data_IF_148992109132
#
_entry.id   IF_148992109132
#
_cell.length_a   1.000
_cell.length_b   1.000
_cell.length_c   1.000
_cell.angle_alpha   90.00
_cell.angle_beta   90.00
_cell.angle_gamma   90.00
#
_symmetry.space_group_name_H-M   'P 1'
#
loop_
_entity.id
_entity.type
_entity.pdbx_description
1 polymer ?
#
# COMPACT_ATOMS: atom_id res chain seq x y z
N UNK A 1 14.84 19.45 16.19
CA UNK A 1 14.71 18.42 15.06
C UNK A 1 13.24 18.48 14.83
N UNK A 2 13.06 18.49 13.40
CA UNK A 2 11.56 18.62 12.72
C UNK A 2 11.32 16.86 12.91
N UNK A 3 9.91 17.14 13.10
CA UNK A 3 9.49 15.38 13.26
C UNK A 3 8.67 15.28 12.03
N UNK A 4 8.83 13.53 12.61
CA UNK A 4 8.13 12.57 11.11
C UNK A 4 6.43 12.90 11.36
N UNK A 5 6.06 13.22 9.70
CA UNK A 5 4.53 13.51 9.61
C UNK A 5 3.80 12.21 8.76
N UNK A 6 2.48 11.78 8.95
CA UNK A 6 2.06 10.74 8.13
C UNK A 6 0.75 11.24 7.84
N UNK A 7 0.15 11.69 6.85
CA UNK A 7 -1.03 11.92 6.45
C UNK A 7 -1.86 10.40 6.21
N UNK A 8 -3.00 11.12 6.85
CA UNK A 8 -3.89 9.64 7.21
C UNK A 8 -4.98 9.79 6.03
N UNK A 9 -5.08 8.90 5.34
CA UNK A 9 -6.69 8.81 4.20
C UNK A 9 -7.59 8.39 4.59
N UNK A 10 -8.52 8.73 4.87
CA UNK A 10 -9.74 8.71 5.52
C UNK A 10 -11.02 8.23 4.74
N UNK A 11 -11.77 7.17 4.42
CA UNK A 11 -12.70 6.55 3.75
C UNK A 11 -13.80 6.26 4.76
N UNK A 12 -15.05 6.51 4.55
CA UNK A 12 -16.25 6.43 5.46
C UNK A 12 -15.98 6.44 6.89
N UNK A 13 -15.29 7.67 7.15
CA UNK A 13 -14.79 7.60 9.06
C UNK A 13 -14.10 6.70 8.90
N UNK A 14 -13.30 5.78 8.25
CA UNK A 14 -12.37 4.80 8.66
C UNK A 14 -11.26 5.33 8.27
N UNK A 15 -9.91 5.06 9.25
CA UNK A 15 -8.18 5.32 8.77
C UNK A 15 -8.03 4.02 7.62
N UNK A 16 -7.62 4.25 6.23
CA UNK A 16 -6.83 3.21 5.51
C UNK A 16 -5.98 2.55 6.43
N UNK A 17 -5.88 1.05 5.91
CA UNK A 17 -4.78 0.39 5.88
C UNK A 17 -3.48 0.87 5.49
N UNK A 18 -3.28 1.44 4.47
CA UNK A 18 -1.88 1.87 4.12
C UNK A 18 -1.08 2.78 5.19
N UNK A 19 -2.33 4.24 5.84
CA UNK A 19 -2.23 5.05 6.78
C UNK A 19 -1.85 4.27 7.90
N UNK A 20 -2.60 3.42 8.02
CA UNK A 20 -1.99 2.51 9.91
C UNK A 20 -0.75 1.74 9.65
N UNK A 21 -0.28 1.21 8.63
CA UNK A 21 0.97 0.73 8.01
C UNK A 21 1.78 1.87 8.06
N UNK A 22 1.52 3.13 7.50
CA UNK A 22 2.39 4.01 7.82
C UNK A 22 2.36 5.16 9.05
N UNK A 23 1.73 4.64 9.88
CA UNK A 23 1.68 5.12 11.19
C UNK A 23 2.77 4.06 12.00
N UNK A 24 2.51 2.74 11.93
CA UNK A 24 3.37 1.99 12.30
C UNK A 24 5.04 2.40 12.27
N UNK A 25 5.46 2.64 10.49
CA UNK A 25 6.74 2.98 10.26
C UNK A 25 6.82 4.16 10.63
N UNK A 26 6.62 4.85 10.51
CA UNK A 26 6.36 6.83 10.82
C UNK A 26 7.30 6.56 12.11
N UNK A 27 6.45 5.50 13.35
CA UNK A 27 6.85 5.41 14.86
C UNK A 27 8.11 5.22 14.69
N UNK A 28 8.17 4.09 14.46
CA UNK A 28 10.10 3.59 14.00
C UNK A 28 10.70 4.53 13.50
N UNK A 29 10.79 5.05 12.62
CA UNK A 29 11.65 6.56 12.14
C UNK A 29 11.60 7.62 12.98
N UNK A 30 10.75 8.30 13.64
CA UNK A 30 10.53 8.99 14.93
C UNK A 30 11.55 8.55 16.18
N UNK A 31 11.07 7.43 16.35
CA UNK A 31 12.23 6.56 17.50
C UNK A 31 13.73 6.79 17.03
N UNK A 32 13.98 6.27 16.19
CA UNK A 32 15.09 6.43 15.39
C UNK A 32 16.04 7.62 15.38
N UNK A 33 15.13 9.17 15.46
CA UNK A 33 15.51 9.97 14.93
C UNK A 33 15.43 10.95 16.31
N UNK A 34 14.74 10.38 16.92
CA UNK A 34 14.58 10.88 18.96
C UNK A 34 13.15 12.44 18.54
N UNK A 35 12.58 12.01 17.46
CA UNK A 35 11.38 12.99 17.39
C UNK A 35 10.65 12.50 17.40
N UNK A 36 9.41 13.56 17.40
CA UNK A 36 7.81 13.07 17.56
C UNK A 36 7.68 12.51 16.24
N UNK A 37 6.48 11.59 16.44
CA UNK A 37 5.53 11.47 15.23
C UNK A 37 4.30 12.11 15.38
N UNK A 38 4.27 13.01 14.00
CA UNK A 38 2.93 13.34 14.03
C UNK A 38 2.13 12.96 12.87
N UNK A 39 0.53 13.19 13.16
CA UNK A 39 -0.78 12.22 11.91
C UNK A 39 -1.07 13.54 11.35
N UNK A 40 -1.28 13.49 10.18
CA UNK A 40 -2.51 14.39 9.56
C UNK A 40 -3.84 13.79 9.30
N UNK A 41 -5.05 14.04 9.99
CA UNK A 41 -6.32 13.66 9.63
C UNK A 41 -7.59 15.09 8.88
N UNK A 42 -7.82 14.81 7.42
CA UNK A 42 -8.36 15.73 6.66
C UNK A 42 -9.46 15.15 6.03
N UNK A 43 -10.63 15.80 6.88
CA UNK A 43 -11.76 15.00 5.53
C UNK A 43 -13.51 16.21 6.71
N UNK A 44 -14.57 15.05 7.19
CA UNK A 44 -15.59 15.90 7.32
C UNK A 44 -16.23 14.50 8.15
N UNK A 45 -16.66 15.10 9.86
CA UNK A 45 -17.18 14.06 10.65
C UNK A 45 -16.14 12.88 11.11
N UNK A 46 -14.90 13.75 11.65
CA UNK A 46 -13.83 13.15 11.62
C UNK A 46 -13.98 12.56 13.68
N UNK A 47 -15.29 12.62 14.45
CA UNK A 47 -15.34 12.80 15.72
C UNK A 47 -14.65 11.10 16.13
N UNK A 48 -14.46 11.71 17.01
CA UNK A 48 -13.61 9.82 17.29
C UNK A 48 -12.48 9.16 16.48
N UNK A 49 -11.88 9.93 15.43
CA UNK A 49 -10.78 9.45 14.45
C UNK A 49 -9.58 9.12 15.44
N UNK A 50 -9.13 9.84 16.77
CA UNK A 50 -8.03 9.74 17.02
C UNK A 50 -8.08 8.13 17.95
N UNK A 51 -9.08 7.84 18.13
CA UNK A 51 -9.03 6.44 18.63
C UNK A 51 -8.47 5.64 17.28
N UNK A 52 -8.74 5.84 16.43
CA UNK A 52 -7.77 4.88 15.49
C UNK A 52 -6.49 5.52 15.18
N UNK A 53 -5.92 6.68 15.52
CA UNK A 53 -4.04 6.95 14.84
C UNK A 53 -3.69 6.97 16.21
N UNK A 54 -4.63 7.64 17.20
CA UNK A 54 -3.44 7.74 18.59
C UNK A 54 -2.72 6.43 18.59
N UNK A 55 -3.18 5.31 18.94
CA UNK A 55 -2.60 4.14 19.38
C UNK A 55 -1.31 3.55 18.53
N UNK A 56 -1.17 3.95 17.65
CA UNK A 56 -0.02 3.81 16.99
C UNK A 56 1.12 4.31 17.47
N UNK A 57 1.10 5.22 18.13
CA UNK A 57 2.34 6.13 19.24
C UNK A 57 2.17 7.76 18.26
N UNK A 58 1.18 7.95 18.14
CA UNK A 58 0.92 9.03 17.28
C UNK A 58 1.30 10.77 18.48
N UNK A 59 1.98 11.40 18.46
CA UNK A 59 2.41 12.24 19.96
C UNK A 59 1.56 13.36 19.12
N UNK A 60 1.48 13.87 18.53
CA UNK A 60 0.51 14.66 17.82
C UNK A 60 -0.48 14.60 16.75
N UNK A 61 -1.81 14.60 17.01
CA UNK A 61 -2.52 14.92 15.79
C UNK A 61 -3.24 15.83 15.34
N UNK A 62 -3.19 16.31 14.27
CA UNK A 62 -3.42 17.50 13.47
C UNK A 62 -5.18 16.98 13.20
N UNK A 63 -6.36 17.78 13.65
CA UNK A 63 -7.58 17.54 12.96
C UNK A 63 -8.06 18.64 11.84
N UNK A 64 -8.23 18.46 10.80
CA UNK A 64 -9.06 19.13 10.22
C UNK A 64 -10.49 18.57 9.20
N UNK A 65 -11.19 19.10 10.62
CA UNK A 65 -12.67 18.96 10.44
C UNK A 65 -13.40 19.68 9.45
N UNK A 66 -13.93 19.68 8.09
CA UNK A 66 -15.13 20.85 7.67
C UNK A 66 -15.72 19.83 6.35
N UNK A 67 -16.59 20.30 5.93
CA UNK A 67 -17.41 19.46 4.49
C UNK A 67 -16.50 20.14 3.63
N UNK A 68 -16.40 21.20 3.53
CA UNK A 68 -15.49 21.23 2.44
C UNK A 68 -14.30 20.43 2.05
N UNK A 69 -13.51 19.86 2.57
CA UNK A 69 -13.03 18.41 2.80
C UNK A 69 -13.30 17.37 2.64
N UNK A 70 -14.44 16.77 2.16
CA UNK A 70 -14.75 15.59 1.60
C UNK A 70 -15.86 16.05 0.96
N UNK A 71 -16.26 14.87 -0.06
CA UNK A 71 -15.45 13.86 -0.51
C UNK A 71 -13.46 14.57 -1.15
N UNK A 72 -12.75 13.65 -1.05
CA UNK A 72 -11.47 14.34 -1.27
C UNK A 72 -11.53 14.80 -2.83
N UNK A 73 -11.06 16.07 -3.05
CA UNK A 73 -10.88 16.83 -3.76
C UNK A 73 -9.41 17.37 -3.30
N UNK A 74 -8.57 17.38 -4.73
CA UNK A 74 -7.22 17.84 -4.69
C UNK A 74 -6.50 19.43 -4.23
N UNK A 75 -7.28 20.41 -4.56
CA UNK A 75 -6.76 21.79 -3.91
C UNK A 75 -6.92 22.13 -2.57
N UNK A 76 -8.17 21.63 -1.75
CA UNK A 76 -8.34 22.16 -0.28
C UNK A 76 -7.41 21.25 0.49
N UNK A 77 -6.91 19.82 -0.01
CA UNK A 77 -5.92 18.98 0.82
C UNK A 77 -4.50 19.86 0.80
N UNK A 78 -4.18 19.81 -0.76
CA UNK A 78 -3.40 20.58 -0.79
C UNK A 78 -2.68 21.52 -0.14
N UNK A 79 -3.82 22.34 -0.15
CA UNK A 79 -3.64 23.98 0.87
C UNK A 79 -3.58 23.79 2.27
N UNK A 80 -4.50 22.50 2.75
CA UNK A 80 -4.08 22.89 3.97
C UNK A 80 -2.11 21.62 4.48
N UNK A 81 -2.04 20.91 3.51
CA UNK A 81 -0.51 20.03 3.98
C UNK A 81 0.40 20.76 3.49
N UNK A 82 -0.09 21.94 2.85
CA UNK A 82 1.38 23.14 2.50
C UNK A 82 1.13 24.34 3.53
N UNK A 83 0.30 24.60 4.09
CA UNK A 83 0.39 25.47 5.04
C UNK A 83 1.03 24.83 6.16
N UNK A 84 0.35 24.13 6.84
CA UNK A 84 0.53 23.12 7.50
C UNK A 84 2.13 22.60 8.14
N UNK A 85 2.57 22.10 6.72
CA UNK A 85 4.00 21.81 6.67
C UNK A 85 4.99 23.02 6.57
N UNK A 86 4.86 24.42 6.52
CA UNK A 86 5.10 25.57 6.60
C UNK A 86 5.18 26.05 7.83
N UNK A 87 4.55 25.88 8.87
CA UNK A 87 4.20 25.89 10.05
C UNK A 87 4.95 25.38 10.51
N UNK A 88 5.04 23.95 10.24
CA UNK A 88 5.87 22.59 11.27
C UNK A 88 7.00 22.12 11.07
N UNK A 89 7.36 22.64 9.58
CA UNK A 89 8.51 22.08 9.12
C UNK A 89 9.05 21.13 9.23
N UNK A 90 8.16 19.72 8.77
CA UNK A 90 8.55 18.47 9.12
C UNK A 90 9.90 18.00 8.66
N UNK A 91 10.87 17.00 8.99
CA UNK A 91 11.63 16.32 8.46
C UNK A 91 12.05 15.00 7.41
N UNK A 92 10.67 14.82 8.08
CA UNK A 92 9.84 13.91 6.69
C UNK A 92 8.51 13.86 6.74
N UNK A 93 8.10 13.27 5.52
CA UNK A 93 6.76 13.08 5.40
C UNK A 93 5.96 11.75 4.42
N UNK A 94 5.06 11.67 4.88
CA UNK A 94 4.99 10.24 4.60
C UNK A 94 3.07 10.30 4.32
N UNK A 95 3.03 9.53 2.98
CA UNK A 95 1.84 8.96 2.76
C UNK A 95 1.34 8.39 2.05
N UNK A 96 0.35 7.21 1.50
CA UNK A 96 0.49 6.03 1.31
C UNK A 96 0.40 6.09 -0.67
N UNK A 97 0.67 5.73 -1.38
CA UNK A 97 0.63 5.19 -2.69
C UNK A 97 -0.60 5.02 -3.52
N UNK A 98 -1.76 5.05 -3.01
CA UNK A 98 -2.76 5.18 -3.24
C UNK A 98 -3.47 6.49 -4.37
N UNK A 99 -4.55 6.04 -4.96
CA UNK A 99 -4.91 7.43 -6.08
C UNK A 99 -4.76 8.63 -4.99
N UNK A 100 -5.68 8.69 -3.98
CA UNK A 100 -5.21 9.97 -2.94
C UNK A 100 -3.91 10.06 -3.13
N UNK A 101 -2.92 9.66 -2.30
CA UNK A 101 -1.54 10.17 -1.92
C UNK A 101 -0.22 10.27 -3.45
N UNK A 102 -0.86 9.33 -4.32
CA UNK A 102 -0.50 9.92 -5.61
C UNK A 102 -0.87 11.29 -6.52
N UNK A 103 -2.19 11.72 -6.36
CA UNK A 103 -1.94 13.18 -6.49
C UNK A 103 -1.72 14.57 -5.40
N UNK A 104 -1.85 14.02 -4.12
CA UNK A 104 -1.22 14.90 -3.47
C UNK A 104 -0.10 15.17 -3.04
N UNK A 105 0.61 13.62 -3.30
CA UNK A 105 1.88 14.19 -2.71
C UNK A 105 3.09 14.58 -3.59
N UNK A 106 2.94 14.78 -4.96
CA UNK A 106 3.35 15.67 -6.00
C UNK A 106 3.05 16.80 -6.05
N UNK A 107 2.26 17.44 -5.79
CA UNK A 107 1.61 18.79 -5.54
C UNK A 107 1.75 19.41 -4.40
N UNK A 108 2.04 18.69 -2.95
CA UNK A 108 2.60 18.96 -1.64
C UNK A 108 4.14 19.37 -2.29
N UNK A 109 5.00 18.00 -2.85
CA UNK A 109 6.15 18.50 -2.95
C UNK A 109 6.50 19.19 -3.77
N UNK A 110 5.87 19.88 -4.93
CA UNK A 110 6.28 20.54 -5.73
C UNK A 110 5.80 22.06 -5.19
N UNK A 111 5.29 22.42 -4.30
CA UNK A 111 5.01 23.82 -3.75
C UNK A 111 5.99 24.02 -2.59
N UNK A 112 6.46 22.62 -1.51
CA UNK A 112 7.64 22.90 -0.46
C UNK A 112 8.80 23.15 -1.33
N UNK A 113 9.00 23.02 -2.84
CA UNK A 113 10.56 22.72 -3.52
C UNK A 113 11.09 21.22 -3.22
N UNK A 114 10.44 20.29 -2.52
CA UNK A 114 11.01 19.11 -1.89
C UNK A 114 11.23 18.08 -3.04
N UNK A 115 11.71 17.10 -2.92
CA UNK A 115 11.72 15.70 -3.31
C UNK A 115 10.83 14.60 -2.84
N UNK A 116 10.22 13.94 -3.92
CA UNK A 116 9.23 13.01 -3.31
C UNK A 116 9.56 11.86 -4.09
N UNK A 117 9.89 11.20 -3.48
CA UNK A 117 10.42 9.55 -4.57
C UNK A 117 8.68 8.64 -4.13
N UNK A 118 7.63 8.04 -5.12
CA UNK A 118 6.76 7.61 -5.79
C UNK A 118 6.94 5.99 -5.56
N UNK A 119 6.18 5.47 -4.53
CA UNK A 119 5.85 4.18 -4.73
C UNK A 119 7.16 3.30 -3.76
N UNK A 120 7.21 3.68 -2.82
CA UNK A 120 8.40 3.04 -2.05
C UNK A 120 7.90 1.78 -1.31
N UNK A 121 8.91 0.60 -1.20
CA UNK A 121 8.48 -0.30 -0.82
C UNK A 121 9.04 -0.48 0.56
N UNK A 122 10.05 0.27 1.48
CA UNK A 122 10.90 0.42 2.15
C UNK A 122 11.52 1.21 2.78
N UNK A 123 11.82 2.07 3.87
CA UNK A 123 12.25 3.30 4.60
C UNK A 123 12.92 3.29 5.56
N UNK A 124 13.87 3.41 5.27
CA UNK A 124 15.37 3.90 6.49
C UNK A 124 15.79 4.59 6.78
N UNK A 125 16.45 4.93 7.86
CA UNK A 125 17.28 6.35 8.54
C UNK A 125 18.73 5.71 8.19
N UNK A 126 19.19 6.72 7.69
CA UNK A 126 20.97 6.65 7.13
C UNK A 126 21.95 7.56 7.02
N UNK A 127 23.22 7.07 6.87
CA UNK A 127 23.75 8.37 6.52
C UNK A 127 24.74 8.51 5.34
N UNK A 128 24.59 9.63 4.39
CA UNK A 128 25.21 9.72 3.03
C UNK A 128 26.29 10.59 3.18
N UNK A 129 27.67 9.80 2.34
CA UNK A 129 28.63 10.51 2.70
C UNK A 129 28.96 10.64 0.70
N UNK A 130 28.86 12.24 0.33
CA UNK A 130 29.35 12.46 -0.59
C UNK A 130 30.72 12.82 -1.13
N UNK A 131 31.18 11.53 -1.42
CA UNK A 131 33.19 11.86 -1.26
C UNK A 131 32.94 13.01 -2.45
N UNK A 132 32.38 13.31 -3.69
CA UNK A 132 33.11 14.26 -4.38
C UNK A 132 33.05 15.86 -3.50
N UNK A 133 31.71 16.05 -3.29
CA UNK A 133 31.33 17.17 -2.53
C UNK A 133 32.56 17.38 -1.04
N UNK A 134 32.68 16.39 -0.39
CA UNK A 134 33.65 16.13 1.02
C UNK A 134 32.55 16.61 2.20
N UNK A 135 31.12 15.76 2.09
CA UNK A 135 30.06 16.43 2.87
C UNK A 135 29.30 14.94 3.46
N UNK A 136 29.14 14.77 4.75
CA UNK A 136 28.34 14.07 4.87
C UNK A 136 26.68 14.32 5.26
N UNK A 137 26.16 13.91 5.28
CA UNK A 137 24.56 13.68 5.47
C UNK A 137 24.13 13.44 6.88
N UNK A 138 23.78 13.44 7.24
CA UNK A 138 23.20 12.36 8.34
C UNK A 138 21.34 12.46 8.94
N UNK A 139 20.95 11.35 9.24
CA UNK A 139 19.23 11.33 9.23
C UNK A 139 18.46 11.63 8.19
N UNK A 140 19.31 10.64 6.81
CA UNK A 140 18.57 11.40 5.39
C UNK A 140 17.79 9.84 5.81
N UNK A 141 16.27 10.37 5.01
CA UNK A 141 15.24 8.94 5.21
C UNK A 141 16.02 8.10 3.58
N UNK A 142 16.05 6.87 3.57
CA UNK A 142 16.17 5.91 2.60
C UNK A 142 15.43 5.55 1.75
N UNK A 143 14.87 5.65 0.85
CA UNK A 143 13.42 5.55 0.27
C UNK A 143 13.91 4.71 -0.46
N UNK A 144 13.54 3.32 -1.03
CA UNK A 144 13.93 2.54 -1.26
C UNK A 144 12.24 1.47 -1.95
N UNK A 145 12.37 1.51 -3.65
CA UNK A 145 11.69 1.19 -4.36
C UNK A 145 12.13 0.32 -5.32
N UNK A 146 11.80 -0.73 -6.41
CA UNK A 146 11.78 -1.33 -6.93
C UNK A 146 11.86 -0.41 -8.20
N UNK A 147 13.39 -0.68 -8.84
CA UNK A 147 13.61 -0.28 -10.23
C UNK A 147 12.88 -0.74 -11.40
N UNK A 148 13.50 -0.55 -12.76
CA UNK A 148 12.67 -1.54 -14.46
C UNK A 148 13.52 -2.97 -13.45
N UNK A 149 12.43 -3.33 -13.71
CA UNK A 149 12.66 -5.30 -14.16
C UNK A 149 12.60 -5.52 -12.98
N UNK A 150 12.63 -5.35 -12.00
CA UNK A 150 12.33 -5.68 -10.12
C UNK A 150 13.28 -6.21 -9.63
N UNK A 151 14.30 -6.87 -10.24
CA UNK A 151 15.80 -7.58 -9.29
C UNK A 151 16.64 -6.16 -9.13
N UNK A 152 16.40 -5.13 -9.57
CA UNK A 152 17.02 -3.96 -9.44
C UNK A 152 16.17 -3.27 -8.09
N UNK A 153 16.75 -2.63 -7.01
CA UNK A 153 16.54 -1.70 -6.26
C UNK A 153 16.91 -0.34 -6.02
N UNK A 154 16.34 0.80 -6.46
CA UNK A 154 16.94 2.20 -6.17
C UNK A 154 16.75 2.57 -4.28
N UNK A 155 17.87 3.32 -4.03
CA UNK A 155 17.43 3.94 -2.87
C UNK A 155 17.73 5.44 -3.27
N UNK A 156 16.85 6.19 -2.79
CA UNK A 156 16.80 7.88 -3.05
C UNK A 156 17.04 8.24 -1.97
N UNK A 157 17.32 9.38 -1.95
CA UNK A 157 18.04 10.23 -0.91
C UNK A 157 17.43 11.77 -1.27
N UNK A 158 16.92 12.22 -0.39
CA UNK A 158 16.70 13.84 -0.22
C UNK A 158 17.68 14.67 0.08
N UNK A 159 18.99 14.95 0.50
CA UNK A 159 20.09 15.24 1.49
C UNK A 159 19.49 17.43 1.38
N UNK A 160 19.35 18.10 0.83
CA UNK A 160 19.18 19.36 0.50
C UNK A 160 17.81 20.00 1.29
N UNK A 161 17.14 19.14 0.61
CA UNK A 161 15.40 20.20 1.00
C UNK A 161 14.74 18.98 1.78
N UNK A 162 13.35 19.86 2.84
CA UNK A 162 13.00 19.32 3.72
C UNK A 162 11.14 20.06 3.23
N UNK A 163 10.25 18.76 3.52
CA UNK A 163 10.20 17.11 4.56
C UNK A 163 10.83 16.69 2.85
N UNK A 164 11.97 15.59 3.29
CA UNK A 164 12.03 14.23 2.48
C UNK A 164 10.71 13.60 2.34
N UNK A 165 9.62 13.54 0.84
CA UNK A 165 8.74 12.77 1.26
C UNK A 165 8.73 12.06 0.09
N UNK A 166 7.67 10.61 1.31
CA UNK A 166 7.71 9.42 0.02
C UNK A 166 6.27 8.76 -0.11
N UNK A 167 6.03 8.62 -0.88
CA UNK A 167 4.50 7.76 -0.95
C UNK A 167 4.75 5.90 -1.28
N UNK A 168 3.96 5.45 -0.42
CA UNK A 168 4.64 4.06 -0.08
C UNK A 168 3.51 3.37 -0.40
N UNK A 169 3.91 2.19 -0.87
CA UNK A 169 2.87 1.63 -1.59
C UNK A 169 1.97 0.35 -0.31
N UNK A 170 0.57 0.36 -0.66
CA UNK A 170 -0.28 -0.63 0.55
C UNK A 170 0.63 -1.98 0.59
N UNK A 171 -0.03 -2.21 1.53
CA UNK A 171 0.92 -3.88 1.97
C UNK A 171 2.03 -3.96 1.90
N UNK A 172 3.28 -3.45 2.01
CA UNK A 172 4.55 -3.39 2.25
C UNK A 172 5.05 -3.06 3.60
N UNK A 173 4.37 -2.45 4.85
CA UNK A 173 4.60 -2.57 5.74
C UNK A 173 3.66 -2.89 6.71
N UNK A 174 4.51 -3.32 8.28
CA UNK A 174 3.70 -3.79 9.03
C UNK A 174 2.71 -3.02 9.62
N UNK A 175 1.72 -3.37 9.85
CA UNK A 175 0.35 -2.55 10.60
C UNK A 175 0.09 -3.03 12.20
N UNK A 176 0.52 -2.10 13.20
CA UNK A 176 0.86 -2.86 14.68
C UNK A 176 0.58 -1.53 15.25
N UNK A 177 -0.22 -1.85 16.09
CA UNK A 177 -0.70 -0.66 17.26
C UNK A 177 0.33 -0.66 18.73
N UNK A 178 0.73 0.28 18.85
CA UNK A 178 1.89 0.45 19.60
C UNK A 178 1.47 0.09 21.27
N UNK A 179 0.80 1.01 21.35
CA UNK A 179 -0.32 0.97 23.10
C UNK A 179 -1.42 1.59 22.43
N UNK A 180 -2.57 0.63 22.67
CA UNK A 180 -3.98 0.69 22.75
C UNK A 180 -4.35 1.89 23.90
N UNK A 181 -3.63 2.23 24.88
CA UNK A 181 -3.80 3.67 26.01
C UNK A 181 -2.64 4.37 25.31
N UNK A 182 -2.20 4.39 24.71
CA UNK A 182 -1.71 5.68 24.02
C UNK A 182 -1.98 6.81 23.86
N UNK A 183 -0.95 8.30 24.65
CA UNK A 183 -1.71 9.39 24.81
C UNK A 183 -1.05 10.35 23.83
N UNK A 184 -1.63 10.95 22.80
CA UNK A 184 -1.01 11.85 21.85
C UNK A 184 -1.97 13.34 22.10
N UNK A 185 -1.58 14.11 22.19
CA UNK A 185 -2.17 16.11 21.53
C UNK A 185 -2.86 15.60 20.78
N UNK A 186 -4.04 16.24 20.70
CA UNK A 186 -5.17 16.26 19.35
C UNK A 186 -5.13 17.98 19.13
N UNK A 187 -4.35 18.08 17.95
CA UNK A 187 -4.98 19.52 17.77
C UNK A 187 -5.84 20.06 16.80
N UNK A 188 -7.01 20.64 16.52
CA UNK A 188 -8.01 20.87 16.22
C UNK A 188 -7.97 22.03 15.35
N UNK A 189 -7.45 21.96 14.14
CA UNK A 189 -7.36 23.26 13.28
C UNK A 189 -8.86 23.84 13.06
N UNK A 190 -8.94 25.26 12.61
CA UNK A 190 -9.97 25.91 12.11
C UNK A 190 -9.50 25.80 10.94
N UNK A 191 -10.31 25.24 9.79
CA UNK A 191 -9.73 24.41 8.21
C UNK A 191 -10.18 25.98 7.14
N UNK A 192 -10.76 27.59 7.73
CA UNK A 192 -11.11 28.04 7.41
C UNK A 192 -9.81 29.53 7.52
N UNK A 193 -8.70 29.03 8.09
CA UNK A 193 -7.40 29.72 8.19
C UNK A 193 -6.38 28.75 7.25
N UNK A 194 -6.61 27.42 6.94
CA UNK A 194 -6.17 26.74 6.07
C UNK A 194 -6.50 27.29 4.54
N UNK A 195 -7.75 27.34 4.17
CA UNK A 195 -7.70 26.64 2.78
C UNK A 195 -9.07 28.46 2.37
N UNK A 196 -9.32 28.92 1.23
CA UNK A 196 -9.97 29.67 0.64
C UNK A 196 -11.00 29.36 -0.13
N UNK A 197 -11.77 29.99 -0.74
CA UNK A 197 -13.06 29.93 -2.02
C UNK A 197 -12.03 29.38 -2.80
N UNK A 198 -11.00 29.66 -3.80
CA UNK A 198 -10.18 29.32 -4.87
C UNK A 198 -10.06 27.84 -4.39
N UNK A 199 -9.55 27.48 -3.46
CA UNK A 199 -9.33 26.15 -3.10
C UNK A 199 -10.54 25.14 -3.74
N UNK A 200 -11.66 26.04 -3.58
CA UNK A 200 -13.09 25.12 -3.38
C UNK A 200 -13.62 25.25 -4.79
N UNK A 201 -13.10 25.33 -5.98
CA UNK A 201 -13.63 25.44 -6.85
C UNK A 201 -14.28 24.07 -8.09
N UNK A 202 -13.88 23.21 -7.17
CA UNK A 202 -14.36 21.77 -7.66
C UNK A 202 -15.09 21.14 -7.17
N UNK A 203 -16.67 20.65 -7.40
CA UNK A 203 -18.00 20.54 -6.84
C UNK A 203 -17.86 18.81 -7.11
N UNK A 204 -18.01 17.64 -6.00
CA UNK A 204 -18.09 16.63 -6.34
C UNK A 204 -19.64 16.26 -6.44
N UNK A 205 -20.40 16.17 -7.85
CA UNK A 205 -21.86 15.71 -8.13
C UNK A 205 -22.18 14.66 -7.66
N UNK A 206 -21.66 13.32 -7.90
CA UNK A 206 -21.87 11.82 -7.62
C UNK A 206 -20.57 11.23 -7.70
N UNK A 207 -20.98 10.19 -6.14
CA UNK A 207 -19.55 9.45 -6.83
C UNK A 207 -20.18 7.91 -6.70
N UNK A 208 -19.81 7.13 -7.71
CA UNK A 208 -19.96 6.07 -7.88
C UNK A 208 -18.41 5.39 -7.07
N UNK A 209 -19.18 4.36 -5.91
CA UNK A 209 -18.30 3.20 -5.38
C UNK A 209 -18.78 1.75 -5.85
N UNK A 210 -18.37 1.24 -7.07
CA UNK A 210 -18.01 -0.02 -7.16
C UNK A 210 -17.70 -1.38 -5.70
N UNK A 211 -18.38 -1.47 -5.06
CA UNK A 211 -18.30 -2.98 -4.29
C UNK A 211 -17.45 -3.92 -4.77
N UNK A 212 -16.39 -4.33 -3.73
CA UNK A 212 -15.24 -5.31 -4.41
C UNK A 212 -15.68 -6.35 -4.49
N UNK A 213 -15.93 -7.04 -5.63
CA UNK A 213 -16.77 -8.42 -5.72
C UNK A 213 -16.11 -9.61 -5.15
N UNK A 214 -14.77 -9.32 -4.76
CA UNK A 214 -13.94 -10.69 -3.90
C UNK A 214 -13.37 -9.62 -3.00
N UNK A 215 -12.89 -10.48 -1.83
CA UNK A 215 -11.53 -10.02 -0.67
C UNK A 215 -10.47 -10.59 -0.64
N UNK A 216 -9.77 -10.11 -1.88
CA UNK A 216 -8.29 -10.48 -2.05
C UNK A 216 -7.63 -10.32 -1.28
N UNK A 217 -7.80 -9.16 -0.98
CA UNK A 217 -6.36 -8.54 0.17
C UNK A 217 -6.39 -9.18 1.69
N UNK A 218 -8.21 -9.33 1.74
CA UNK A 218 -7.99 -9.72 3.76
C UNK A 218 -8.20 -11.43 3.37
N UNK A 219 -7.85 -12.10 2.35
CA UNK A 219 -8.58 -13.75 1.88
C UNK A 219 -7.05 -14.32 2.88
N UNK A 220 -7.22 -15.54 3.86
CA UNK A 220 -5.89 -16.07 4.08
C UNK A 220 -5.72 -17.14 3.42
N UNK A 221 -6.06 -17.43 1.98
CA UNK A 221 -5.48 -18.67 0.95
C UNK A 221 -6.29 -17.48 -0.23
N UNK A 222 -5.48 -17.57 -1.31
CA UNK A 222 -5.52 -17.15 -2.75
C UNK A 222 -5.06 -18.77 -3.68
N UNK A 223 -6.08 -18.32 -4.49
CA UNK A 223 -5.87 -19.83 -6.10
C UNK A 223 -5.83 -18.56 -6.71
N UNK A 224 -4.96 -18.18 -7.48
CA UNK A 224 -4.46 -17.85 -8.92
C UNK A 224 -4.31 -18.55 -9.85
N UNK A 225 -4.88 -17.73 -10.66
CA UNK A 225 -4.51 -18.36 -12.22
C UNK A 225 -3.46 -17.35 -13.26
N UNK A 226 -2.90 -18.24 -13.92
CA UNK A 226 -2.02 -17.35 -15.08
C UNK A 226 -2.56 -17.81 -16.20
N UNK A 227 -1.86 -17.41 -17.55
CA UNK A 227 -2.65 -17.44 -18.97
C UNK A 227 -2.09 -19.27 -19.41
N UNK A 228 -0.99 -19.78 -18.23
CA UNK A 228 -0.73 -21.23 -18.27
C UNK A 228 -2.32 -21.86 -17.99
N UNK A 229 -3.43 -21.74 -17.72
CA UNK A 229 -4.57 -21.94 -17.29
C UNK A 229 -5.10 -22.08 -19.18
N UNK A 230 -4.78 -21.85 -19.41
CA UNK A 230 -5.29 -21.76 -21.36
C UNK A 230 -6.76 -21.55 -21.74
N UNK A 231 -7.75 -21.60 -21.21
CA UNK A 231 -9.37 -20.97 -21.30
C UNK A 231 -9.83 -20.92 -19.81
N UNK A 232 -10.86 -20.39 -20.33
CA UNK A 232 -12.23 -19.90 -19.11
C UNK A 232 -12.48 -20.70 -18.75
N UNK A 233 -12.75 -21.86 -19.04
CA UNK A 233 -13.37 -23.08 -18.59
C UNK A 233 -12.39 -23.89 -17.74
N UNK A 234 -11.23 -23.56 -18.43
CA UNK A 234 -10.45 -24.23 -17.15
C UNK A 234 -9.83 -23.30 -15.88
N UNK A 235 -10.66 -21.99 -15.87
CA UNK A 235 -10.12 -21.21 -15.25
C UNK A 235 -11.32 -21.32 -14.46
N UNK A 236 -12.68 -21.98 -14.18
CA UNK A 236 -13.27 -22.56 -13.56
C UNK A 236 -12.86 -23.46 -12.09
N UNK A 237 -11.83 -24.37 -12.60
CA UNK A 237 -11.36 -25.03 -11.70
C UNK A 237 -10.85 -24.59 -10.60
N UNK A 238 -10.32 -23.04 -10.94
CA UNK A 238 -9.68 -22.49 -9.98
C UNK A 238 -11.09 -21.80 -8.69
N UNK A 239 -12.33 -21.23 -9.29
CA UNK A 239 -13.62 -21.54 -8.68
C UNK A 239 -13.48 -22.59 -7.76
N UNK A 240 -13.36 -23.61 -8.08
CA UNK A 240 -13.84 -25.27 -7.42
C UNK A 240 -13.25 -25.06 -6.31
N UNK A 241 -11.87 -25.44 -6.60
CA UNK A 241 -10.79 -25.57 -5.65
C UNK A 241 -11.15 -24.23 -4.58
N UNK A 242 -10.69 -23.09 -4.95
CA UNK A 242 -11.11 -21.93 -4.14
C UNK A 242 -12.43 -22.25 -3.16
N UNK A 243 -13.39 -22.71 -4.06
CA UNK A 243 -14.36 -22.86 -2.80
C UNK A 243 -14.57 -23.86 -1.82
N UNK A 244 -13.87 -25.11 -2.05
CA UNK A 244 -13.85 -26.12 -1.42
C UNK A 244 -12.30 -25.82 -0.34
N UNK A 245 -11.95 -24.42 -0.45
CA UNK A 245 -10.66 -24.13 0.60
C UNK A 245 -11.05 -22.92 0.86
N UNK A 246 -12.57 -22.23 1.16
CA UNK A 246 -12.90 -20.52 1.29
C UNK A 246 -11.51 -19.74 1.22
N UNK A 247 -11.34 -20.39 0.18
CA UNK A 247 -10.10 -19.22 -0.61
C UNK A 247 -10.83 -18.37 -1.30
N UNK A 248 -10.11 -17.08 -1.84
CA UNK A 248 -10.66 -16.09 -3.00
C UNK A 248 -9.67 -16.72 -4.29
N UNK A 249 -10.00 -16.18 -5.59
CA UNK A 249 -9.58 -16.18 -6.92
C UNK A 249 -9.16 -15.23 -6.99
N UNK A 250 -7.60 -15.29 -7.82
CA UNK A 250 -7.08 -13.95 -8.23
C UNK A 250 -6.53 -14.41 -9.39
N UNK A 251 -5.76 -13.80 -10.34
CA UNK A 251 -5.40 -13.89 -11.51
C UNK A 251 -4.28 -12.96 -11.88
N UNK A 252 -3.25 -13.60 -12.83
CA UNK A 252 -2.28 -12.81 -13.43
C UNK A 252 -2.79 -11.83 -14.79
N UNK A 253 -2.08 -10.28 -14.79
CA UNK A 253 -2.60 -10.02 -15.87
C UNK A 253 -2.47 -10.04 -17.07
N UNK A 254 -2.14 -11.70 -17.86
CA UNK A 254 -2.35 -12.09 -18.66
C UNK A 254 -3.57 -12.93 -18.88
N UNK A 255 -4.00 -13.70 -17.86
CA UNK A 255 -5.00 -14.39 -18.00
C UNK A 255 -6.11 -12.98 -17.43
N UNK A 256 -6.08 -12.29 -17.01
CA UNK A 256 -7.02 -10.94 -17.15
C UNK A 256 -7.62 -10.62 -18.39
N UNK A 257 -5.97 -10.20 -19.23
CA UNK A 257 -6.17 -9.40 -20.59
C UNK A 257 -6.87 -10.66 -21.71
N UNK A 258 -6.60 -12.07 -21.57
CA UNK A 258 -7.53 -13.22 -22.12
C UNK A 258 -8.74 -13.20 -21.90
N UNK A 259 -9.23 -12.65 -20.96
CA UNK A 259 -10.77 -12.71 -20.66
C UNK A 259 -10.98 -13.77 -19.71
N UNK A 260 -10.10 -14.02 -19.01
CA UNK A 260 -10.29 -15.64 -18.13
C UNK A 260 -10.96 -15.13 -17.15
N UNK A 261 -10.67 -14.23 -16.43
CA UNK A 261 -11.47 -13.31 -15.41
C UNK A 261 -11.48 -11.84 -15.30
N UNK A 262 -12.48 -11.40 -14.45
CA UNK A 262 -12.37 -10.01 -14.19
C UNK A 262 -11.44 -8.89 -13.95
N UNK A 263 -11.23 -7.78 -13.86
CA UNK A 263 -9.95 -7.08 -13.19
C UNK A 263 -9.74 -6.68 -12.35
N UNK A 264 -11.00 -6.85 -11.39
CA UNK A 264 -10.89 -6.83 -9.64
C UNK A 264 -10.17 -7.66 -9.62
N UNK A 265 -9.79 -8.97 -9.77
CA UNK A 265 -8.97 -10.21 -9.89
C UNK A 265 -7.43 -9.91 -9.62
N UNK A 266 -7.09 -9.33 -10.46
CA UNK A 266 -5.75 -9.04 -10.97
C UNK A 266 -5.12 -9.25 -9.84
N UNK A 267 -3.76 -10.06 -9.52
CA UNK A 267 -2.48 -9.83 -8.72
C UNK A 267 -1.32 -9.02 -9.33
N UNK A 268 -0.66 -8.31 -8.39
CA UNK A 268 0.85 -8.00 -9.49
C UNK A 268 0.64 -6.65 -8.55
N UNK A 269 2.22 -5.62 -9.67
CA UNK A 269 2.12 -4.53 -9.19
C UNK A 269 1.21 -3.23 -10.36
N UNK A 270 0.60 -4.08 -11.28
CA UNK A 270 -0.54 -3.18 -11.74
C UNK A 270 -1.82 -3.43 -11.09
N UNK A 271 -2.17 -4.31 -10.15
CA UNK A 271 -3.51 -4.93 -9.43
C UNK A 271 -3.14 -4.68 -7.87
N UNK A 272 -3.78 -5.84 -7.51
CA UNK A 272 -3.81 -5.78 -5.74
C UNK A 272 -2.76 -6.48 -5.16
N UNK A 273 -1.63 -6.12 -4.36
CA UNK A 273 -1.24 -6.78 -3.19
C UNK A 273 -1.43 -7.54 -2.54
N UNK A 274 -1.61 -8.64 -2.37
CA UNK A 274 -1.66 -10.10 -1.24
C UNK A 274 -0.86 -10.55 -0.42
N UNK A 275 -1.28 -10.65 0.87
CA UNK A 275 -0.29 -11.87 1.78
C UNK A 275 -0.76 -12.82 2.10
N UNK A 276 -1.65 -13.69 1.83
CA UNK A 276 -2.62 -14.84 2.38
C UNK A 276 -1.46 -15.71 2.78
N UNK A 277 -1.70 -16.67 4.25
CA UNK A 277 -0.93 -17.50 4.68
C UNK A 277 -0.72 -18.69 3.60
N UNK A 278 -1.78 -18.89 2.61
CA UNK A 278 -1.50 -19.77 1.12
C UNK A 278 -1.75 -19.32 -0.40
N UNK A 279 -0.72 -19.03 -0.77
CA UNK A 279 -1.15 -19.35 -2.54
C UNK A 279 -0.69 -20.34 -3.51
N UNK A 280 -1.87 -20.28 -4.14
CA UNK A 280 -1.85 -21.82 -5.26
C UNK A 280 -1.68 -20.69 -6.10
N UNK A 281 -0.34 -20.96 -7.06
CA UNK A 281 -0.01 -20.20 -8.27
C UNK A 281 -0.48 -21.27 -9.68
N UNK A 282 -1.43 -21.27 -10.33
CA UNK A 282 -1.95 -22.48 -12.10
C UNK A 282 -1.52 -21.36 -12.51
N UNK A 283 -0.49 -22.58 -13.41
CA UNK A 283 -0.57 -21.82 -14.83
C UNK A 283 0.19 -20.34 -14.94
N UNK A 284 0.89 -19.90 -13.63
CA UNK A 284 1.56 -18.85 -13.76
C UNK A 284 3.23 -18.82 -14.14
N UNK A 285 3.85 -18.33 -15.25
CA UNK A 285 4.80 -17.55 -15.38
C UNK A 285 5.84 -17.51 -14.14
N UNK A 286 5.21 -16.63 -13.46
CA UNK A 286 6.06 -16.16 -12.87
C UNK A 286 7.23 -14.44 -13.10
N UNK A 287 6.64 -14.06 -13.91
CA UNK A 287 7.19 -12.38 -13.92
C UNK A 287 7.29 -11.88 -12.73
N UNK A 288 7.82 -11.11 -12.75
CA UNK A 288 9.02 -10.11 -11.74
C UNK A 288 7.19 -9.36 -11.38
N UNK A 289 6.15 -8.76 -12.15
CA UNK A 289 4.85 -7.32 -11.99
C UNK A 289 4.36 -8.34 -11.27
N UNK A 290 4.04 -9.74 -11.28
CA UNK A 290 2.84 -10.41 -10.66
C UNK A 290 3.74 -11.10 -9.61
N UNK A 291 5.13 -11.05 -9.48
CA UNK A 291 5.81 -11.27 -8.17
C UNK A 291 5.33 -10.37 -7.63
N UNK A 292 5.91 -9.30 -7.35
CA UNK A 292 5.56 -8.39 -6.67
C UNK A 292 4.27 -7.96 -5.59
N UNK A 293 3.21 -8.85 -6.04
CA UNK A 293 1.81 -8.85 -5.44
C UNK A 293 1.91 -10.01 -4.74
N UNK A 294 2.84 -10.66 -4.56
CA UNK A 294 2.24 -11.81 -3.60
C UNK A 294 3.58 -12.68 -3.28
N UNK A 295 4.82 -11.90 -3.37
CA UNK A 295 5.87 -13.25 -2.40
C UNK A 295 6.14 -13.08 -0.95
N UNK A 296 5.51 -11.74 -0.46
CA UNK A 296 4.97 -12.13 0.55
C UNK A 296 3.65 -12.52 1.51
N UNK A 297 3.74 -13.80 0.55
CA UNK A 297 2.40 -15.07 0.93
C UNK A 297 3.20 -15.77 1.96
N UNK A 298 2.85 -16.56 2.83
CA UNK A 298 3.64 -16.88 3.58
C UNK A 298 3.80 -18.80 3.80
N UNK A 299 3.38 -19.51 2.49
CA UNK A 299 3.51 -20.51 1.77
C UNK A 299 3.31 -19.93 0.16
N UNK A 300 3.63 -20.70 -0.59
CA UNK A 300 3.27 -20.49 -2.33
C UNK A 300 3.56 -21.77 -2.88
N UNK A 301 2.82 -22.32 -3.54
CA UNK A 301 2.33 -23.40 -4.13
C UNK A 301 2.13 -23.35 -6.00
N UNK A 302 3.55 -23.38 -6.49
CA UNK A 302 3.18 -23.97 -8.15
C UNK A 302 3.04 -24.85 -8.64
N UNK A 303 1.78 -24.59 -9.62
CA UNK A 303 1.13 -25.78 -10.26
C UNK A 303 1.32 -25.55 -11.67
N UNK A 304 2.56 -25.38 -12.41
CA UNK A 304 2.90 -25.41 -13.27
C UNK A 304 3.41 -26.85 -14.01
N UNK A 305 3.13 -26.63 -15.52
CA UNK A 305 3.53 -27.84 -16.86
C UNK A 305 5.18 -27.38 -17.07
N UNK A 306 5.71 -26.13 -17.14
CA UNK A 306 6.50 -25.77 -17.46
C UNK A 306 7.83 -26.06 -16.07
N UNK A 307 8.69 -26.86 -15.79
CA UNK A 307 9.46 -27.02 -14.54
C UNK A 307 10.47 -25.79 -14.55
N UNK A 308 10.66 -25.12 -15.75
CA UNK A 308 11.96 -23.89 -15.08
C UNK A 308 10.92 -22.66 -15.13
N UNK A 309 9.68 -22.40 -14.90
CA UNK A 309 8.78 -21.00 -14.55
C UNK A 309 9.50 -20.74 -13.55
N UNK A 310 9.80 -19.27 -13.56
CA UNK A 310 10.44 -18.79 -13.39
C UNK A 310 9.80 -18.18 -10.91
N UNK A 311 8.51 -18.86 -11.22
CA UNK A 311 7.87 -18.98 -10.38
C UNK A 311 8.27 -19.99 -9.32
N UNK A 312 8.91 -21.22 -9.78
CA UNK A 312 9.18 -22.25 -9.39
C UNK A 312 10.48 -22.19 -8.15
N UNK A 313 11.01 -20.60 -8.63
CA UNK A 313 12.57 -20.42 -7.84
C UNK A 313 11.77 -19.82 -6.76
N UNK A 314 10.31 -19.38 -6.40
CA UNK A 314 10.31 -18.45 -5.19
C UNK A 314 9.27 -19.50 -4.22
N UNK A 315 8.49 -20.43 -5.09
CA UNK A 315 7.39 -21.35 -4.38
C UNK A 315 8.12 -22.63 -3.62
N UNK A 316 7.13 -22.40 -2.24
CA UNK A 316 8.13 -23.26 -1.23
C UNK A 316 7.49 -25.04 -1.82
N UNK A 317 6.78 -25.01 -3.01
CA UNK A 317 6.01 -26.62 -3.24
C UNK A 317 5.87 -26.50 -4.67
N UNK A 318 6.60 -27.29 -5.59
CA UNK A 318 6.31 -27.35 -6.89
C UNK A 318 5.85 -28.30 -7.18
N UNK A 319 4.34 -28.38 -8.26
CA UNK A 319 3.76 -29.90 -8.60
C UNK A 319 3.85 -29.73 -10.22
N UNK A 320 4.79 -30.21 -10.69
CA UNK A 320 4.96 -30.45 -12.23
C UNK A 320 3.34 -30.91 -12.70
N UNK A 321 2.82 -30.30 -13.52
CA UNK A 321 1.48 -30.63 -14.13
C UNK A 321 0.39 -29.59 -15.02
N UNK A 322 -0.15 -30.33 -15.46
CA UNK A 322 -1.10 -29.20 -16.12
C UNK A 322 -2.61 -28.95 -14.96
N UNK A 323 -3.20 -27.69 -15.49
CA UNK A 323 -4.06 -27.20 -14.25
C UNK A 323 -5.38 -28.75 -14.54
N UNK A 324 -5.82 -29.02 -15.87
CA UNK A 324 -6.62 -29.78 -15.89
C UNK A 324 -6.20 -31.77 -15.16
N UNK A 325 -4.70 -31.72 -14.86
CA UNK A 325 -4.55 -32.53 -14.61
C UNK A 325 -4.64 -32.89 -12.74
N UNK A 326 -4.02 -31.55 -12.69
CA UNK A 326 -3.69 -31.22 -10.89
C UNK A 326 -5.63 -31.11 -9.82
N UNK A 327 -5.60 -30.30 -10.30
CA UNK A 327 -6.78 -30.01 -9.76
C UNK A 327 -7.98 -30.06 -9.23
N UNK A 328 -8.05 -31.41 -10.50
CA UNK A 328 -9.50 -32.29 -9.65
C UNK A 328 -9.28 -33.17 -8.50
N UNK A 329 -8.01 -33.28 -8.75
CA UNK A 329 -7.62 -34.75 -7.73
C UNK A 329 -7.36 -33.56 -6.37
N UNK A 330 -6.59 -32.75 -6.32
CA UNK A 330 -6.71 -32.13 -5.23
C UNK A 330 -8.21 -31.87 -4.77
N UNK A 331 -9.11 -30.97 -5.55
CA UNK A 331 -10.86 -30.99 -5.28
C UNK A 331 -11.07 -32.25 -4.46
N UNK A 332 -10.94 -33.35 -5.07
CA UNK A 332 -11.81 -34.67 -4.78
C UNK A 332 -10.84 -35.21 -3.22
N UNK A 333 -9.55 -35.08 -3.30
CA UNK A 333 -8.74 -35.66 -1.65
C UNK A 333 -8.89 -34.86 -0.61
N UNK A 334 -9.22 -33.67 -1.12
CA UNK A 334 -9.98 -32.25 0.27
C UNK A 334 -10.96 -32.90 0.48
N UNK A 335 -12.46 -32.59 -0.36
CA UNK A 335 -13.50 -33.31 0.10
C UNK A 335 -13.58 -34.67 0.53
N UNK A 336 -12.55 -35.74 0.72
CA UNK A 336 -12.54 -36.64 0.78
C UNK A 336 -12.14 -36.93 2.52
N UNK A 337 -11.22 -35.62 2.97
CA UNK A 337 -10.18 -35.44 4.02
C UNK A 337 -11.01 -34.34 4.99
N UNK A 338 -11.44 -33.57 4.51
CA UNK A 338 -11.95 -32.04 5.02
C UNK A 338 -13.54 -32.89 5.69
N UNK A 339 -13.18 -33.80 6.44
CA UNK A 339 -14.56 -33.71 8.14
C UNK A 339 -14.20 -33.52 9.15
#
# INVERSE_FOLDING_TARGET
MNNVFVYCEIEEGTVADVSQELLTKGRALADKLNCRLEAVAAGSGLDGIERQIVPYGVDVLHVFDDPRLAPYTSLPHTAVLIKLFKEEQPQIALMGATVIGRDLGPRVSSALTSGLTADCTALEIGTYEDRKAGRTYENLLYQIRPAFGGNIVATIINPDHRPQMATVREGVMKKEVRDANYRGEIVRHNVSDYITDEDCVVKVIERHVEKAKNNLKGSPIVVAGGYGVGSKENFQLLFDLAKELHAEVGASRAAVDAGFTDHDRQIGQTGVTVRPKLYIACGISGQIQHIAGMQESAIIISINSDPEAPINAIADYVITGTVESVLPRMIKYYKKNSK
#
